data_IF_008937107123
#
_entry.id   IF_008937107123
#
_cell.length_a   1.000
_cell.length_b   1.000
_cell.length_c   1.000
_cell.angle_alpha   90.00
_cell.angle_beta   90.00
_cell.angle_gamma   90.00
#
_symmetry.space_group_name_H-M   'P 1'
#
loop_
_entity.id
_entity.type
_entity.pdbx_description
1 polymer ?
#
# COMPACT_ATOMS: atom_id res chain seq x y z
N UNK A 1 11.00 5.30 3.57
CA UNK A 1 9.98 3.78 3.18
C UNK A 1 10.13 3.69 1.99
N UNK A 2 10.47 2.36 1.75
CA UNK A 2 11.14 2.27 -0.31
C UNK A 2 9.63 1.34 -0.60
N UNK A 3 8.79 1.41 -2.01
CA UNK A 3 8.09 1.14 -2.31
C UNK A 3 8.09 0.36 -3.53
N UNK A 4 8.33 -1.33 -3.46
CA UNK A 4 8.57 -2.09 -4.74
C UNK A 4 7.40 -2.38 -5.29
N UNK A 5 6.84 -2.15 -6.96
CA UNK A 5 5.26 -2.56 -7.21
C UNK A 5 5.93 -3.29 -8.28
N UNK A 6 5.96 -4.62 -8.78
CA UNK A 6 6.17 -4.91 -9.56
C UNK A 6 4.56 -5.30 -10.42
N UNK A 7 4.20 -4.77 -11.69
CA UNK A 7 3.07 -4.90 -12.27
C UNK A 7 2.92 -6.50 -12.78
N UNK A 8 1.44 -6.82 -12.60
CA UNK A 8 1.44 -8.49 -12.67
C UNK A 8 0.02 -8.44 -12.89
N UNK A 9 -0.35 -8.69 -14.37
CA UNK A 9 -1.91 -9.24 -14.65
C UNK A 9 -2.89 -8.56 -13.96
N UNK A 10 -3.00 -7.29 -13.88
CA UNK A 10 -4.06 -6.84 -13.34
C UNK A 10 -4.03 -6.55 -11.76
N UNK A 11 -2.68 -7.59 -10.94
CA UNK A 11 -2.75 -7.36 -9.33
C UNK A 11 -1.66 -6.28 -9.23
N UNK A 12 -1.84 -5.59 -8.50
CA UNK A 12 -1.03 -4.59 -7.82
C UNK A 12 -0.20 -5.23 -6.74
N UNK A 13 1.00 -5.41 -7.04
CA UNK A 13 1.87 -6.08 -5.88
C UNK A 13 2.55 -4.83 -5.44
N UNK A 14 2.49 -4.82 -3.75
CA UNK A 14 3.40 -3.59 -3.25
C UNK A 14 4.20 -3.91 -2.18
N UNK A 15 5.43 -4.07 -2.42
CA UNK A 15 6.43 -4.38 -1.06
C UNK A 15 6.56 -3.24 -0.46
N UNK A 16 6.50 -3.23 0.66
CA UNK A 16 6.85 -1.88 2.36
C UNK A 16 8.21 -2.45 2.52
N UNK A 17 9.11 -1.39 2.63
CA UNK A 17 10.46 -1.30 2.98
C UNK A 17 10.45 -0.72 3.94
N UNK A 18 10.67 -0.84 5.31
CA UNK A 18 10.99 0.59 6.47
C UNK A 18 9.94 0.70 6.82
N UNK A 19 9.71 1.84 7.72
CA UNK A 19 8.72 2.54 8.68
C UNK A 19 7.21 3.16 7.66
N UNK A 20 6.21 3.06 7.84
CA UNK A 20 4.83 3.12 7.70
C UNK A 20 4.42 3.90 9.26
N UNK A 21 4.41 5.22 8.85
CA UNK A 21 4.13 6.31 9.90
C UNK A 21 3.30 7.44 9.64
N UNK A 22 3.13 8.47 10.47
CA UNK A 22 2.51 9.74 9.86
C UNK A 22 2.84 10.18 8.84
N UNK A 23 4.39 10.28 9.00
CA UNK A 23 4.95 11.24 7.72
C UNK A 23 5.15 10.34 6.57
N UNK A 24 5.01 8.92 6.29
CA UNK A 24 5.31 8.00 5.15
C UNK A 24 3.68 7.82 4.86
N UNK A 25 2.62 7.66 5.27
CA UNK A 25 1.52 7.16 5.58
C UNK A 25 0.70 7.94 3.77
N UNK A 26 1.34 9.50 4.10
CA UNK A 26 0.66 9.87 2.62
C UNK A 26 1.28 9.49 1.28
N UNK A 27 2.46 9.23 1.70
CA UNK A 27 3.18 8.84 0.20
C UNK A 27 2.42 7.42 0.03
N UNK A 28 2.32 6.73 1.02
CA UNK A 28 1.63 5.24 0.11
C UNK A 28 0.46 5.62 -0.34
N UNK A 29 -0.51 6.44 0.19
CA UNK A 29 -1.98 7.00 -0.07
C UNK A 29 -1.96 7.52 -1.30
N UNK A 30 -0.87 8.12 -1.45
CA UNK A 30 -0.95 8.88 -2.77
C UNK A 30 -0.77 7.69 -3.86
N UNK A 31 0.92 6.91 -3.77
CA UNK A 31 0.81 5.91 -4.62
C UNK A 31 -0.27 5.17 -4.73
N UNK A 32 -0.71 4.71 -4.21
CA UNK A 32 -2.12 3.77 -4.52
C UNK A 32 -3.36 3.94 -5.16
N UNK A 33 -3.48 5.94 -5.13
CA UNK A 33 -3.82 6.84 -5.78
C UNK A 33 -3.87 7.06 -6.97
N UNK A 34 -2.43 6.90 -7.12
CA UNK A 34 -1.88 6.59 -8.58
C UNK A 34 -1.37 5.79 -9.66
N UNK A 35 -1.55 4.53 -8.34
CA UNK A 35 -1.18 3.63 -9.47
C UNK A 35 -2.15 2.23 -9.16
N UNK A 36 -3.41 2.18 -8.32
CA UNK A 36 -4.69 1.84 -8.45
C UNK A 36 -5.67 2.14 -9.53
N UNK A 37 -6.13 1.75 -10.42
CA UNK A 37 -7.65 2.12 -11.49
C UNK A 37 -8.28 1.40 -11.02
N UNK A 38 -8.83 0.69 -10.10
CA UNK A 38 -10.19 0.35 -9.56
C UNK A 38 -10.36 -1.23 -10.10
N UNK A 39 -9.59 -1.57 -11.13
CA UNK A 39 -10.35 -2.78 -11.65
C UNK A 39 -9.41 -3.88 -11.25
N UNK A 40 -8.77 -4.21 -10.55
CA UNK A 40 -7.89 -5.44 -10.48
C UNK A 40 -7.72 -5.19 -8.58
N UNK A 41 -7.01 -6.33 -8.30
CA UNK A 41 -6.36 -6.63 -6.70
C UNK A 41 -5.47 -5.98 -6.32
N UNK A 42 -5.76 -5.61 -4.99
CA UNK A 42 -4.11 -4.94 -4.50
C UNK A 42 -3.32 -5.86 -3.39
N UNK A 43 -1.98 -6.68 -3.60
CA UNK A 43 -1.71 -7.22 -2.76
C UNK A 43 -0.63 -6.52 -1.94
N UNK A 44 -0.54 -6.22 -0.53
CA UNK A 44 0.63 -5.60 -0.10
C UNK A 44 1.29 -6.05 1.06
N UNK A 45 2.33 -6.69 0.80
CA UNK A 45 3.46 -7.16 1.36
C UNK A 45 3.97 -6.10 2.28
N UNK A 46 4.00 -6.13 3.63
CA UNK A 46 4.46 -5.95 4.74
C UNK A 46 5.73 -6.63 5.50
N UNK A 47 6.16 -7.83 5.35
CA UNK A 47 7.04 -8.66 5.65
C UNK A 47 8.13 -7.13 6.07
N UNK A 48 8.58 -6.59 5.08
CA UNK A 48 10.03 -5.92 5.61
C UNK A 48 9.94 -4.56 6.56
N UNK A 49 8.40 -4.20 6.77
CA UNK A 49 8.13 -3.19 7.42
C UNK A 49 8.41 -3.52 8.82
N UNK A 50 9.21 -2.35 9.69
CA UNK A 50 10.23 -2.28 11.09
C UNK A 50 8.95 -1.91 11.78
N UNK A 51 7.74 -0.75 11.40
CA UNK A 51 7.20 -0.28 12.33
C UNK A 51 5.51 0.05 11.70
N UNK A 52 4.60 0.03 11.89
CA UNK A 52 3.36 0.64 11.46
C UNK A 52 2.65 1.58 12.30
N UNK A 53 2.24 2.69 11.99
CA UNK A 53 1.62 3.72 12.90
C UNK A 53 -0.13 3.42 12.94
N UNK A 54 -1.00 3.95 13.34
CA UNK A 54 -2.30 4.05 13.30
C UNK A 54 -2.76 4.60 12.22
N UNK A 55 -2.04 5.86 11.11
CA UNK A 55 -2.32 6.19 10.25
C UNK A 55 -2.02 5.56 8.85
N UNK A 56 -1.01 5.16 9.48
CA UNK A 56 -0.64 3.30 8.15
C UNK A 56 -1.85 2.75 7.98
N UNK A 57 -1.92 2.52 9.38
CA UNK A 57 -2.90 1.19 9.08
C UNK A 57 -4.24 1.72 8.99
N UNK A 58 -4.56 2.72 8.85
CA UNK A 58 -5.72 3.69 8.28
C UNK A 58 -6.03 3.44 6.62
N UNK A 59 -4.45 4.02 5.74
CA UNK A 59 -4.23 3.93 4.53
C UNK A 59 -4.18 2.21 4.05
N UNK A 60 -3.89 1.38 4.61
CA UNK A 60 -4.07 -0.04 4.48
C UNK A 60 -5.27 -0.74 4.12
N UNK A 61 -6.41 0.33 5.62
CA UNK A 61 -7.98 -0.65 5.41
C UNK A 61 -8.50 0.25 4.46
N UNK A 62 -7.89 1.47 3.90
CA UNK A 62 -8.79 2.23 2.64
C UNK A 62 -8.66 1.84 1.66
N UNK A 63 -7.20 1.33 1.50
CA UNK A 63 -7.27 0.37 0.26
C UNK A 63 -7.78 -1.10 0.00
N UNK A 64 -7.94 -1.76 1.33
CA UNK A 64 -8.66 -3.20 1.17
C UNK A 64 -9.99 -2.63 1.29
N UNK A 65 -10.57 -1.41 1.78
CA UNK A 65 -12.03 -1.28 1.17
C UNK A 65 -12.49 -1.08 -0.18
N UNK A 66 -11.11 -0.34 -0.89
CA UNK A 66 -11.04 -0.13 -2.39
C UNK A 66 -11.34 -1.23 -3.24
N UNK A 67 -10.75 -2.45 -2.73
CA UNK A 67 -10.27 -3.44 -4.00
C UNK A 67 -11.44 -4.63 -3.29
N UNK A 68 -12.58 -4.55 -2.14
CA UNK A 68 -13.50 -4.82 -1.70
C UNK A 68 -12.97 -6.86 -1.62
N UNK A 69 -11.34 -6.47 -0.94
CA UNK A 69 -10.81 -7.81 -0.56
C UNK A 69 -10.66 -7.52 1.31
#
# INVERSE_FOLDING_TARGET
MNINFPANNGILNVALDGRLDTTTAPELESFLGNQYDGTGSIVIDCEKLSYISSAGLRVLLAAQKKTKG
#
